data_IF_777326100727
#
_entry.id   IF_777326100727
#
_cell.length_a   1.000
_cell.length_b   1.000
_cell.length_c   1.000
_cell.angle_alpha   90.00
_cell.angle_beta   90.00
_cell.angle_gamma   90.00
#
_symmetry.space_group_name_H-M   'P 1'
#
loop_
_entity.id
_entity.type
_entity.pdbx_description
1 polymer ?
#
# COMPACT_ATOMS: atom_id res chain seq x y z
N UNK A 1 -3.99 -25.77 6.56
CA UNK A 1 -3.31 -24.55 6.94
C UNK A 1 -2.36 -23.84 6.11
N UNK A 2 -1.45 -24.76 4.90
CA UNK A 2 -0.41 -23.75 4.36
C UNK A 2 -1.65 -22.78 2.97
N UNK A 3 -3.01 -23.94 2.56
CA UNK A 3 -3.66 -23.26 1.57
C UNK A 3 -3.66 -21.88 2.48
N UNK A 4 -4.56 -22.06 3.48
CA UNK A 4 -4.93 -20.51 4.20
C UNK A 4 -4.00 -19.39 4.21
N UNK A 5 -2.79 -19.76 4.30
CA UNK A 5 -2.02 -18.87 4.50
C UNK A 5 -1.39 -18.15 3.41
N UNK A 6 -1.26 -19.19 2.11
CA UNK A 6 -1.59 -18.72 0.69
C UNK A 6 -1.89 -17.67 0.20
N UNK A 7 -3.37 -17.90 0.47
CA UNK A 7 -4.45 -17.41 0.12
C UNK A 7 -4.49 -15.44 0.93
N UNK A 8 -4.00 -15.77 1.95
CA UNK A 8 -3.97 -14.82 2.98
C UNK A 8 -2.81 -13.47 2.22
N UNK A 9 -1.52 -14.15 1.89
CA UNK A 9 -0.18 -13.52 1.35
C UNK A 9 -0.69 -13.44 -0.34
N UNK A 10 -1.44 -14.26 -1.16
CA UNK A 10 -1.63 -13.76 -2.03
C UNK A 10 -2.88 -12.52 -2.23
N UNK A 11 -3.84 -12.26 -1.16
CA UNK A 11 -4.32 -11.10 -0.66
C UNK A 11 -3.54 -9.93 -0.85
N UNK A 12 -3.02 -9.99 0.14
CA UNK A 12 -1.57 -9.15 0.89
C UNK A 12 -0.83 -8.49 -0.49
N UNK A 13 -0.36 -9.34 -0.96
CA UNK A 13 0.36 -9.03 -2.39
C UNK A 13 -0.78 -8.15 -3.46
N UNK A 14 -1.71 -8.43 -3.51
CA UNK A 14 -2.40 -8.14 -4.71
C UNK A 14 -3.12 -6.38 -4.28
N UNK A 15 -3.14 -5.99 -2.57
CA UNK A 15 -3.48 -5.27 -2.27
C UNK A 15 -2.80 -4.02 -2.81
N UNK A 16 -3.16 -2.72 -3.80
CA UNK A 16 -3.12 -1.30 -3.72
C UNK A 16 -1.81 -0.57 -2.88
N UNK A 17 -1.30 -1.37 -2.29
CA UNK A 17 -0.60 -0.67 -1.35
C UNK A 17 0.88 0.24 -2.12
N UNK A 18 1.06 1.64 -2.57
CA UNK A 18 2.56 1.89 -2.84
C UNK A 18 3.73 1.71 -2.11
N UNK A 19 4.68 0.64 -3.04
CA UNK A 19 5.94 0.43 -1.76
C UNK A 19 5.70 -1.26 -2.10
N UNK A 20 4.13 -2.12 -2.62
CA UNK A 20 4.47 -3.24 -2.17
C UNK A 20 3.79 -4.13 -4.14
N UNK A 21 4.18 -5.36 -4.38
CA UNK A 21 3.83 -5.53 -5.74
C UNK A 21 3.18 -5.24 -6.14
N UNK A 22 1.72 -5.44 -5.29
CA UNK A 22 -0.12 -5.13 -5.86
C UNK A 22 0.59 -3.33 -6.09
N UNK A 23 0.77 -2.86 -5.63
CA UNK A 23 0.70 -1.17 -6.31
C UNK A 23 0.85 -1.51 -7.17
N UNK A 24 2.58 -2.28 -7.84
CA UNK A 24 2.81 -2.16 -9.38
C UNK A 24 1.89 -2.57 -10.20
N UNK A 25 1.05 -3.50 -9.92
CA UNK A 25 0.13 -4.54 -10.43
C UNK A 25 -0.84 -3.33 -10.72
N UNK A 26 -1.21 -2.27 -10.03
CA UNK A 26 -2.74 -1.74 -10.20
C UNK A 26 -2.21 -0.37 -11.28
N UNK A 27 -0.72 0.49 -11.16
CA UNK A 27 -0.32 0.47 -11.92
C UNK A 27 -0.12 0.16 -13.49
N UNK A 28 0.26 -1.19 -13.54
CA UNK A 28 -0.02 -1.90 -14.69
C UNK A 28 -1.66 -1.95 -15.24
N UNK A 29 -2.79 -2.06 -14.55
CA UNK A 29 -3.78 -2.15 -14.48
C UNK A 29 -4.90 -0.66 -15.07
N UNK A 30 -4.20 0.14 -14.72
CA UNK A 30 -4.44 1.53 -14.98
C UNK A 30 -3.57 1.73 -16.51
N UNK A 31 -2.39 1.85 -16.85
CA UNK A 31 -2.04 1.52 -17.75
C UNK A 31 -2.64 0.37 -19.12
N UNK A 32 -3.22 -0.70 -19.03
CA UNK A 32 -3.69 -1.58 -19.58
C UNK A 32 -5.57 -0.76 -19.90
N UNK A 33 -5.92 -0.16 -19.14
CA UNK A 33 -7.28 0.27 -19.21
C UNK A 33 -6.72 2.06 -19.84
N UNK A 34 -6.11 2.12 -19.95
CA UNK A 34 -5.63 4.07 -20.17
C UNK A 34 -4.94 4.12 -21.80
N UNK A 35 -4.49 3.14 -21.89
CA UNK A 35 -3.76 3.00 -22.83
C UNK A 35 -2.13 4.00 -23.06
N UNK A 36 -1.97 4.33 -21.75
CA UNK A 36 -1.26 5.26 -21.79
C UNK A 36 0.09 5.33 -20.80
N UNK A 37 1.22 4.91 -20.95
CA UNK A 37 2.68 4.66 -19.92
C UNK A 37 2.34 5.83 -18.91
N UNK A 38 1.90 5.38 -17.55
CA UNK A 38 2.09 6.41 -16.53
C UNK A 38 3.87 7.19 -16.73
N UNK A 39 4.45 8.26 -16.42
CA UNK A 39 4.93 8.34 -16.88
C UNK A 39 6.22 8.29 -15.04
N UNK A 40 7.82 7.65 -15.57
CA UNK A 40 8.41 7.49 -14.24
C UNK A 40 8.37 8.32 -13.03
N UNK A 41 8.32 9.51 -13.78
CA UNK A 41 8.38 10.66 -12.66
C UNK A 41 6.64 10.46 -11.44
N UNK A 42 5.64 10.09 -12.50
CA UNK A 42 4.41 9.61 -11.49
C UNK A 42 4.29 8.43 -10.63
N UNK A 43 5.39 7.63 -11.35
CA UNK A 43 5.10 6.38 -10.35
C UNK A 43 6.18 6.30 -8.93
N UNK A 44 6.88 7.35 -9.30
CA UNK A 44 8.23 7.63 -8.56
C UNK A 44 7.24 8.85 -7.35
N UNK A 45 6.77 9.47 -7.73
CA UNK A 45 6.12 10.49 -6.83
C UNK A 45 4.79 9.87 -5.99
N UNK A 46 4.02 8.78 -6.77
CA UNK A 46 3.07 7.99 -6.57
C UNK A 46 3.46 6.66 -5.04
N UNK A 47 4.50 6.03 -5.43
CA UNK A 47 5.44 5.13 -4.28
C UNK A 47 5.68 6.07 -3.34
N UNK A 48 6.34 7.64 -3.20
CA UNK A 48 6.81 8.18 -2.10
C UNK A 48 5.25 8.64 -1.48
N UNK A 49 4.77 9.17 -2.04
CA UNK A 49 3.81 9.73 -1.61
C UNK A 49 2.76 8.71 -0.62
N UNK A 50 2.84 7.43 -1.24
CA UNK A 50 1.50 6.29 -0.55
C UNK A 50 2.57 5.46 0.83
N UNK A 51 3.73 5.84 0.62
CA UNK A 51 4.94 5.26 1.89
C UNK A 51 4.56 6.48 2.88
N UNK A 52 4.85 7.65 2.22
CA UNK A 52 4.68 8.35 3.36
C UNK A 52 3.01 8.31 4.38
N UNK A 53 2.01 8.21 3.43
CA UNK A 53 0.74 7.59 3.95
C UNK A 53 0.87 6.92 4.75
N UNK A 54 1.79 5.42 4.49
CA UNK A 54 1.08 4.38 5.47
C UNK A 54 2.17 4.79 6.63
N UNK A 55 2.87 4.99 6.39
CA UNK A 55 4.19 5.18 7.76
C UNK A 55 3.39 6.37 8.44
N UNK A 56 3.08 7.53 7.80
CA UNK A 56 2.02 8.50 8.90
C UNK A 56 0.88 8.19 9.44
N UNK A 57 0.35 7.04 8.61
CA UNK A 57 -0.93 5.67 9.36
C UNK A 57 -0.43 5.38 10.22
N UNK A 58 0.27 4.42 10.08
CA UNK A 58 0.53 3.39 10.93
C UNK A 58 1.59 4.19 12.51
N UNK A 59 2.23 5.33 12.44
CA UNK A 59 2.53 6.19 13.58
C UNK A 59 1.21 6.98 14.33
N UNK A 60 0.16 7.64 13.34
CA UNK A 60 -0.68 8.08 13.87
C UNK A 60 -2.25 6.95 14.58
N UNK A 61 -2.08 5.84 14.20
CA UNK A 61 -2.75 4.87 14.74
C UNK A 61 -2.18 4.17 15.87
N UNK A 62 -0.88 4.34 15.92
CA UNK A 62 -0.10 3.32 17.16
C UNK A 62 0.14 4.72 18.18
N UNK A 63 0.19 6.23 17.29
CA UNK A 63 0.23 7.48 18.29
C UNK A 63 -1.15 7.36 19.28
N UNK A 64 -2.03 7.43 18.50
CA UNK A 64 -3.60 7.16 19.18
C UNK A 64 -4.42 5.79 20.20
N UNK A 65 -3.34 4.66 19.98
CA UNK A 65 -3.24 3.81 20.83
C UNK A 65 -2.63 3.68 21.87
N UNK A 66 -1.12 4.84 21.97
CA UNK A 66 -0.65 4.88 22.66
C UNK A 66 -1.51 5.69 24.02
N UNK A 67 -2.02 7.11 23.04
CA UNK A 67 -1.65 7.93 24.21
C UNK A 67 -3.31 7.65 24.84
N UNK A 68 -4.66 7.18 24.31
CA UNK A 68 -5.45 6.09 25.05
C UNK A 68 -5.09 5.36 26.09
N UNK A 69 -3.90 4.88 26.31
CA UNK A 69 -3.41 3.54 26.79
C UNK A 69 -2.70 4.50 28.01
N UNK A 70 -2.15 5.73 27.79
CA UNK A 70 -1.72 6.17 28.65
C UNK A 70 -2.58 7.51 29.59
N UNK A 71 -4.03 7.83 28.73
CA UNK A 71 -4.58 8.47 29.03
C UNK A 71 -5.86 8.27 30.37
N UNK A 72 -6.28 6.80 29.96
CA UNK A 72 -6.90 5.93 31.01
C UNK A 72 -6.30 5.11 32.29
#
# INVERSE_FOLDING_TARGET
MTAFLSVILAFMNILPIPGLDGGHVLFLLVEAISGRKPSDKFLEYAQIAGMFLLIGLVLYANGMDIVRAIFK
#
